data_IF_455198628959
#
_entry.id   IF_455198628959
#
_cell.length_a   1.000
_cell.length_b   1.000
_cell.length_c   1.000
_cell.angle_alpha   90.00
_cell.angle_beta   90.00
_cell.angle_gamma   90.00
#
_symmetry.space_group_name_H-M   'P 1'
#
loop_
_entity.id
_entity.type
_entity.pdbx_description
1 polymer ?
#
# COMPACT_ATOMS: atom_id res chain seq x y z
N UNK A 1 1.47 14.94 -9.04
CA UNK A 1 1.93 13.82 -8.06
C UNK A 1 2.18 12.54 -8.52
N UNK A 2 3.60 12.20 -9.15
CA UNK A 2 2.98 10.72 -9.02
C UNK A 2 2.90 10.20 -8.75
N UNK A 3 1.12 9.23 -8.99
CA UNK A 3 0.95 8.19 -8.23
C UNK A 3 0.81 6.68 -9.90
N UNK A 4 1.03 5.62 -8.87
CA UNK A 4 1.22 4.35 -9.62
C UNK A 4 -0.14 3.81 -9.51
N UNK A 5 -0.53 3.75 -9.73
CA UNK A 5 -1.96 2.56 -9.89
C UNK A 5 -1.80 1.31 -10.91
N UNK A 6 -1.92 0.26 -9.98
CA UNK A 6 -1.85 -1.09 -9.65
C UNK A 6 -3.26 -1.32 -9.70
N UNK A 7 -3.86 -2.40 -10.63
CA UNK A 7 -4.78 -3.20 -11.04
C UNK A 7 -4.69 -5.09 -10.94
N UNK A 8 -5.24 -5.27 -9.85
CA UNK A 8 -5.70 -6.47 -9.57
C UNK A 8 -6.45 -7.07 -10.87
N UNK A 9 -5.73 -8.49 -11.01
CA UNK A 9 -6.34 -9.27 -12.05
C UNK A 9 -7.90 -10.09 -11.92
N UNK A 10 -9.21 -9.36 -12.68
CA UNK A 10 -10.15 -10.02 -12.86
C UNK A 10 -10.55 -11.77 -12.11
N UNK A 11 -9.79 -12.45 -12.58
CA UNK A 11 -9.80 -13.56 -12.54
C UNK A 11 -9.08 -14.63 -11.13
N UNK A 12 -9.11 -13.66 -9.76
CA UNK A 12 -8.61 -14.16 -8.66
C UNK A 12 -9.53 -13.95 -7.81
N UNK A 13 -9.70 -14.71 -6.66
CA UNK A 13 -10.50 -14.58 -5.67
C UNK A 13 -10.70 -13.02 -4.94
N UNK A 14 -12.13 -13.05 -5.13
CA UNK A 14 -12.50 -11.73 -4.81
C UNK A 14 -12.86 -10.28 -5.71
N UNK A 15 -12.16 -11.00 -7.07
CA UNK A 15 -12.26 -9.61 -7.95
C UNK A 15 -12.83 -10.16 -9.61
N UNK A 16 -13.91 -10.83 -9.68
CA UNK A 16 -14.76 -11.43 -10.55
C UNK A 16 -15.35 -10.55 -11.42
N UNK A 17 -16.23 -9.67 -10.15
CA UNK A 17 -17.35 -8.48 -10.93
C UNK A 17 -16.43 -6.97 -10.66
N UNK A 18 -15.89 -6.81 -9.45
CA UNK A 18 -14.95 -5.54 -9.58
C UNK A 18 -13.21 -6.05 -9.36
N UNK A 19 -12.78 -5.37 -9.89
CA UNK A 19 -11.11 -5.40 -9.88
C UNK A 19 -11.00 -4.75 -8.83
N UNK A 20 -10.24 -5.40 -7.70
CA UNK A 20 -9.29 -4.09 -7.22
C UNK A 20 -8.17 -3.16 -7.72
N UNK A 21 -8.47 -1.96 -7.12
CA UNK A 21 -7.18 -0.81 -7.86
C UNK A 21 -6.39 -0.85 -6.24
N UNK A 22 -4.94 -0.87 -6.87
CA UNK A 22 -4.14 -0.25 -5.32
C UNK A 22 -3.54 0.94 -6.25
N UNK A 23 -3.66 2.09 -5.49
CA UNK A 23 -3.44 3.37 -5.54
C UNK A 23 -1.99 3.87 -4.91
N UNK A 24 -0.85 3.69 -4.99
CA UNK A 24 0.33 4.12 -4.31
C UNK A 24 0.87 5.84 -4.45
N UNK A 25 0.46 6.52 -3.63
CA UNK A 25 1.01 7.71 -3.88
C UNK A 25 2.69 8.03 -3.02
N UNK A 26 3.00 8.99 -3.39
CA UNK A 26 3.86 9.26 -2.51
C UNK A 26 4.09 9.13 -0.96
N UNK A 27 2.65 9.48 -0.30
CA UNK A 27 2.29 9.81 1.16
C UNK A 27 1.52 8.49 1.60
N UNK A 28 0.71 7.92 0.62
CA UNK A 28 -0.20 7.23 1.16
C UNK A 28 -0.72 5.91 0.06
N UNK A 29 -1.09 4.62 0.59
CA UNK A 29 -1.52 3.77 -0.68
C UNK A 29 -2.56 3.36 -0.14
N UNK A 30 -3.31 3.77 -0.95
CA UNK A 30 -5.33 3.72 -0.90
C UNK A 30 -5.41 3.02 -1.83
N UNK A 31 -6.62 1.42 -1.33
CA UNK A 31 -7.25 0.44 -2.10
C UNK A 31 -9.24 1.02 -2.11
N UNK A 32 -8.98 0.89 -3.55
CA UNK A 32 -10.35 0.86 -3.96
C UNK A 32 -11.24 -0.40 -4.33
N UNK A 33 -11.95 -0.70 -3.42
CA UNK A 33 -12.66 -2.01 -3.51
C UNK A 33 -14.40 -1.08 -3.44
N UNK A 34 -14.73 -1.76 -5.21
CA UNK A 34 -15.65 -1.75 -5.18
C UNK A 34 -17.18 -2.30 -5.27
N UNK A 35 -17.64 -2.25 -4.20
CA UNK A 35 -18.84 -3.38 -4.35
C UNK A 35 -20.12 -3.13 -4.47
N UNK A 36 -21.11 -4.05 -5.49
CA UNK A 36 -22.85 -3.99 -5.65
C UNK A 36 -22.89 -3.13 -5.34
N UNK A 37 -22.89 -2.26 -3.71
CA UNK A 37 -23.82 -1.99 -2.69
C UNK A 37 -23.08 -0.74 -1.96
N UNK A 38 -21.70 -1.50 -1.51
CA UNK A 38 -21.03 -0.31 -1.22
C UNK A 38 -19.34 0.10 -1.66
N UNK A 39 -18.79 1.46 -1.52
CA UNK A 39 -17.49 1.81 -2.05
C UNK A 39 -16.37 1.83 -1.04
N UNK A 40 -15.92 0.77 -0.24
CA UNK A 40 -15.10 0.71 0.30
C UNK A 40 -13.69 1.20 0.21
N UNK A 41 -12.95 2.50 0.55
CA UNK A 41 -11.65 2.90 0.04
C UNK A 41 -10.82 2.62 1.72
N UNK A 42 -9.91 3.24 1.81
CA UNK A 42 -9.05 2.51 2.76
C UNK A 42 -7.81 2.72 2.31
N UNK A 43 -7.05 4.10 2.64
CA UNK A 43 -6.14 5.08 3.06
C UNK A 43 -5.44 4.75 3.89
N UNK A 44 -3.96 4.60 3.80
CA UNK A 44 -2.86 4.33 4.83
C UNK A 44 -2.05 5.22 4.48
N UNK A 45 -1.42 6.28 5.55
CA UNK A 45 -0.25 6.97 5.12
C UNK A 45 0.92 6.37 4.99
N UNK A 46 2.31 6.40 4.80
CA UNK A 46 3.41 5.53 4.58
C UNK A 46 3.92 5.37 5.62
N UNK A 47 3.49 6.12 6.73
CA UNK A 47 4.46 6.76 7.93
C UNK A 47 3.90 5.65 9.06
N UNK A 48 2.83 5.18 8.99
CA UNK A 48 2.08 4.66 9.74
C UNK A 48 1.93 3.02 9.19
N UNK A 49 2.63 2.82 7.70
CA UNK A 49 2.71 1.31 7.16
C UNK A 49 3.91 0.84 8.58
N UNK A 50 3.66 -0.23 9.49
CA UNK A 50 4.39 -1.39 9.76
C UNK A 50 5.16 -2.21 8.96
N UNK A 51 4.27 -3.08 8.35
CA UNK A 51 5.12 -4.00 7.51
C UNK A 51 4.60 -4.16 6.25
N UNK A 52 5.16 -5.11 5.08
CA UNK A 52 4.61 -5.05 3.75
C UNK A 52 5.02 -6.46 3.62
N UNK A 53 4.04 -7.24 3.75
CA UNK A 53 3.93 -8.72 3.00
C UNK A 53 3.89 -8.93 1.73
N UNK A 54 4.48 -9.67 0.98
CA UNK A 54 4.16 -10.04 -0.35
C UNK A 54 4.03 -11.70 -0.67
N UNK A 55 2.93 -12.19 -0.82
CA UNK A 55 2.55 -13.64 -0.73
C UNK A 55 2.87 -14.16 -2.30
N UNK A 56 4.03 -14.80 -3.09
CA UNK A 56 3.42 -14.70 -4.62
C UNK A 56 3.14 -16.35 -4.77
N UNK A 57 2.35 -16.20 -5.75
CA UNK A 57 2.15 -17.69 -6.46
C UNK A 57 2.78 -18.18 -7.32
N UNK A 58 2.12 -19.21 -8.35
CA UNK A 58 2.44 -19.89 -9.77
C UNK A 58 2.09 -18.45 -10.51
N UNK A 59 1.60 -17.88 -10.67
CA UNK A 59 1.04 -16.74 -11.70
C UNK A 59 0.72 -15.27 -11.02
N UNK A 60 0.04 -15.48 -9.77
CA UNK A 60 -0.37 -14.34 -9.19
C UNK A 60 0.39 -14.15 -7.95
N UNK A 61 0.58 -12.43 -6.96
CA UNK A 61 0.82 -12.45 -5.94
C UNK A 61 -0.28 -11.69 -4.79
N UNK A 62 -0.31 -12.25 -3.64
CA UNK A 62 -1.32 -11.20 -2.72
C UNK A 62 -0.49 -10.25 -2.13
N UNK A 63 -1.13 -9.60 -1.60
CA UNK A 63 -0.44 -7.86 -1.12
C UNK A 63 -0.55 -7.88 0.19
N UNK A 64 -0.43 -7.95 1.56
CA UNK A 64 -0.80 -7.73 2.88
C UNK A 64 0.26 -6.46 3.52
N UNK A 65 -0.73 -5.51 3.62
CA UNK A 65 0.13 -4.01 4.42
C UNK A 65 -0.63 -3.93 5.37
N UNK A 66 0.06 -4.25 6.59
CA UNK A 66 -0.28 -3.33 7.97
C UNK A 66 0.04 -2.64 8.13
N UNK A 67 -0.76 -2.18 9.35
CA UNK A 67 -0.59 -0.31 9.93
C UNK A 67 -0.06 -0.46 11.44
N UNK A 68 1.11 0.50 12.08
CA UNK A 68 1.42 0.80 12.85
C UNK A 68 -0.69 1.90 13.81
N UNK A 69 -0.66 0.73 14.55
CA UNK A 69 -1.86 1.59 15.00
C UNK A 69 -3.57 0.89 15.19
N UNK A 70 -3.26 -0.67 14.30
CA UNK A 70 -4.53 -1.43 14.49
C UNK A 70 -5.85 -1.14 13.71
N UNK A 71 -5.05 -0.54 12.53
CA UNK A 71 -6.34 -0.44 11.45
C UNK A 71 -6.67 -1.43 10.78
N UNK A 72 -7.76 -1.76 9.88
CA UNK A 72 -7.58 -2.95 9.25
C UNK A 72 -6.34 -3.12 7.96
N UNK A 73 -6.05 -4.48 8.17
CA UNK A 73 -5.09 -4.36 7.22
C UNK A 73 -5.33 -4.58 5.96
N UNK A 74 -4.61 -3.73 4.73
CA UNK A 74 -4.89 -3.77 3.58
C UNK A 74 -3.95 -4.53 2.67
N UNK A 75 -4.86 -5.65 2.37
CA UNK A 75 -5.10 -7.06 1.70
C UNK A 75 -5.63 -6.78 0.37
N UNK A 76 -4.76 -7.28 -0.63
CA UNK A 76 -4.96 -6.97 -2.33
C UNK A 76 -4.61 -8.84 -2.86
N UNK A 77 -5.65 -9.04 -3.51
CA UNK A 77 -5.51 -10.39 -4.47
C UNK A 77 -5.43 -10.09 -5.49
N UNK A 78 -4.30 -10.79 -6.24
CA UNK A 78 -4.52 -10.91 -8.02
C UNK A 78 -3.21 -10.08 -8.82
N UNK A 79 -2.70 -9.83 -8.24
CA UNK A 79 -1.44 -8.62 -8.75
C UNK A 79 -0.32 -9.74 -9.54
N UNK A 80 -0.12 -8.73 -10.20
CA UNK A 80 0.72 -9.52 -10.97
C UNK A 80 2.58 -9.50 -10.09
N UNK A 81 3.16 -10.97 -10.74
CA UNK A 81 4.39 -10.42 -10.12
C UNK A 81 5.31 -9.55 -9.44
N UNK A 82 5.63 -9.19 -11.07
CA UNK A 82 6.03 -7.68 -11.53
C UNK A 82 5.28 -6.38 -10.09
N UNK A 83 4.30 -6.13 -10.47
CA UNK A 83 3.23 -5.23 -9.87
C UNK A 83 3.56 -5.43 -8.47
N UNK A 84 3.27 -6.67 -8.06
CA UNK A 84 3.53 -6.63 -6.21
C UNK A 84 4.92 -6.52 -6.06
N UNK A 85 5.94 -7.13 -6.77
CA UNK A 85 7.14 -6.13 -6.10
C UNK A 85 7.53 -4.60 -6.54
N UNK A 86 7.24 -4.07 -7.33
CA UNK A 86 7.12 -2.19 -7.81
C UNK A 86 6.17 -1.64 -6.86
N UNK A 87 5.58 -2.23 -6.01
CA UNK A 87 4.28 -1.95 -4.96
C UNK A 87 5.30 -1.44 -4.03
N UNK A 88 5.85 -2.70 -3.23
CA UNK A 88 7.33 -3.19 -2.27
C UNK A 88 8.15 -1.73 -2.48
N UNK A 89 8.63 -2.10 -3.54
CA UNK A 89 9.64 -1.26 -3.47
C UNK A 89 9.30 0.65 -3.73
N UNK A 90 8.41 0.71 -4.12
CA UNK A 90 8.19 1.74 -3.87
C UNK A 90 7.93 2.52 -1.92
N UNK A 91 6.92 1.54 -1.94
CA UNK A 91 6.50 1.84 -0.22
C UNK A 91 7.74 1.84 0.81
N UNK A 92 9.05 0.75 0.29
CA UNK A 92 10.19 0.85 0.86
C UNK A 92 10.97 2.26 1.01
N UNK A 93 11.56 2.01 -0.59
CA UNK A 93 11.90 3.49 -0.54
C UNK A 93 11.50 4.99 0.04
N UNK A 94 10.39 5.23 0.06
CA UNK A 94 9.24 6.11 1.01
C UNK A 94 8.94 5.99 2.15
N UNK A 95 9.41 4.44 3.03
CA UNK A 95 9.67 4.70 3.84
C UNK A 95 10.80 4.84 4.80
N UNK A 96 11.92 4.94 3.96
CA UNK A 96 13.36 4.94 3.83
C UNK A 96 13.85 6.88 3.80
N UNK A 97 13.25 7.53 2.92
CA UNK A 97 12.95 8.50 2.95
C UNK A 97 12.01 9.18 3.84
N UNK A 98 10.85 8.94 4.47
CA UNK A 98 10.20 9.29 5.72
C UNK A 98 10.97 9.29 6.83
N UNK A 99 11.65 7.67 7.17
CA UNK A 99 12.42 7.53 8.38
C UNK A 99 13.25 8.85 8.37
N UNK A 100 14.11 8.75 7.28
CA UNK A 100 15.12 10.20 7.39
C UNK A 100 14.71 11.39 7.38
N UNK A 101 13.59 11.92 7.29
CA UNK A 101 12.77 13.35 7.12
C UNK A 101 12.40 13.27 9.11
N UNK A 102 11.75 11.91 9.58
CA UNK A 102 11.55 11.88 10.61
C UNK A 102 12.62 11.82 11.95
N UNK A 103 13.93 11.47 11.58
CA UNK A 103 14.95 11.67 12.07
C UNK A 103 15.91 12.77 12.16
N UNK A 104 15.49 14.08 11.04
CA UNK A 104 16.38 15.36 11.47
C UNK A 104 15.48 16.14 12.03
N UNK A 105 14.39 16.15 11.94
CA UNK A 105 13.63 17.05 12.77
C UNK A 105 13.50 16.93 14.42
N UNK A 106 14.60 16.24 15.24
CA UNK A 106 14.64 16.03 16.58
C UNK A 106 15.93 17.25 17.09
N UNK A 107 16.41 17.68 16.07
CA UNK A 107 17.72 18.76 16.60
C UNK A 107 17.53 20.13 16.31
N UNK A 108 16.87 20.74 17.15
CA UNK A 108 16.91 22.11 17.74
C UNK A 108 15.70 23.00 18.54
N UNK A 109 14.96 23.23 19.38
CA UNK A 109 16.00 24.42 20.55
C UNK A 109 15.59 24.42 21.49
N UNK A 110 17.17 24.68 21.31
CA UNK A 110 17.44 25.06 22.82
C UNK A 110 17.36 26.43 22.62
N UNK A 111 16.78 27.50 22.91
CA UNK A 111 17.42 28.64 23.48
C UNK A 111 17.14 29.40 24.42
N UNK A 112 18.09 29.56 25.44
CA UNK A 112 18.39 30.33 26.37
C UNK A 112 17.62 31.45 26.78
#
# INVERSE_FOLDING_TARGET
>A
MPSAMFQASRWTRGNFLFPTVIEVTDKSVVRHKRSWFSKDEISISIAKIASVHIKTGIIWADILIESTGGTDPLKSHGHKKADARRIREMVEALQGDSHGDLSAGGAKVKLS
#
